data_IF_230623528625
#
_entry.id   IF_230623528625
#
_cell.length_a   1.000
_cell.length_b   1.000
_cell.length_c   1.000
_cell.angle_alpha   90.00
_cell.angle_beta   90.00
_cell.angle_gamma   90.00
#
_symmetry.space_group_name_H-M   'P 1'
#
loop_
_entity.id
_entity.type
_entity.pdbx_description
1 polymer ?
#
# COMPACT_ATOMS: atom_id res chain seq x y z
N UNK A 1 -17.15 -48.79 -2.26
CA UNK A 1 -16.89 -47.14 -1.67
C UNK A 1 -16.35 -46.33 -2.72
N UNK A 2 -16.47 -45.66 -2.99
CA UNK A 2 -16.10 -44.54 -3.93
C UNK A 2 -14.76 -43.51 -3.64
N UNK A 3 -13.55 -43.89 -3.92
CA UNK A 3 -12.48 -42.92 -3.83
C UNK A 3 -13.09 -41.39 -4.35
N UNK A 4 -13.04 -40.53 -3.29
CA UNK A 4 -13.48 -38.93 -3.29
C UNK A 4 -11.57 -38.12 -3.65
N UNK A 5 -12.21 -37.80 -5.21
CA UNK A 5 -11.45 -37.00 -5.51
C UNK A 5 -9.98 -36.47 -4.89
N UNK A 6 -8.67 -37.35 -5.98
CA UNK A 6 -7.87 -36.92 -6.04
C UNK A 6 -8.08 -35.53 -7.66
N UNK A 7 -7.41 -34.48 -7.19
CA UNK A 7 -7.92 -33.53 -8.41
C UNK A 7 -7.25 -33.83 -9.69
N UNK A 8 -7.71 -34.00 -10.64
CA UNK A 8 -7.59 -34.20 -12.26
C UNK A 8 -6.27 -33.11 -12.44
N UNK A 9 -6.33 -32.00 -11.93
CA UNK A 9 -5.60 -31.10 -12.27
C UNK A 9 -5.17 -29.69 -10.68
N UNK A 10 -4.08 -30.42 -10.53
CA UNK A 10 -3.75 -29.46 -9.20
C UNK A 10 -2.64 -28.53 -9.94
N UNK A 11 -2.29 -26.98 -9.32
CA UNK A 11 -1.89 -25.60 -9.32
C UNK A 11 -1.37 -25.10 -8.47
N UNK A 12 -0.05 -25.30 -8.21
CA UNK A 12 0.53 -23.89 -7.63
C UNK A 12 1.11 -23.01 -8.26
N UNK A 13 0.36 -21.82 -8.05
CA UNK A 13 0.89 -20.30 -8.26
C UNK A 13 2.05 -19.38 -7.51
N UNK A 14 3.32 -19.18 -7.77
CA UNK A 14 4.20 -18.09 -6.39
C UNK A 14 2.61 -16.86 -6.20
N UNK A 15 1.72 -16.76 -6.89
CA UNK A 15 1.45 -15.27 -5.95
C UNK A 15 0.09 -15.79 -5.17
N UNK A 16 0.25 -15.93 -3.55
CA UNK A 16 -0.66 -16.03 -2.66
C UNK A 16 -1.81 -15.01 -2.23
N UNK A 17 -2.57 -14.69 -2.71
CA UNK A 17 -4.10 -14.36 -2.71
C UNK A 17 -4.45 -14.24 -0.92
N UNK A 18 -4.43 -12.79 -0.42
CA UNK A 18 -5.22 -12.55 0.63
C UNK A 18 -6.80 -13.29 0.84
N UNK A 19 -7.38 -13.45 2.34
CA UNK A 19 -8.82 -14.14 2.06
C UNK A 19 -9.10 -13.14 3.21
N UNK A 20 -10.56 -13.22 3.00
CA UNK A 20 -11.30 -12.56 3.76
C UNK A 20 -13.36 -13.55 4.04
N UNK A 21 -13.55 -13.54 5.05
CA UNK A 21 -14.66 -13.33 5.52
C UNK A 21 -15.60 -13.60 5.05
N UNK A 22 -16.64 -13.58 4.18
CA UNK A 22 -18.18 -12.78 4.38
C UNK A 22 -18.81 -14.43 4.60
N UNK A 23 -20.02 -14.19 5.61
CA UNK A 23 -21.28 -15.31 5.41
C UNK A 23 -20.45 -16.44 6.23
N UNK A 24 -19.54 -16.30 6.71
CA UNK A 24 -18.76 -17.72 7.23
C UNK A 24 -17.50 -18.28 6.00
N UNK A 25 -18.47 -17.94 4.83
CA UNK A 25 -17.27 -18.15 3.05
C UNK A 25 -16.15 -17.88 3.20
N UNK A 26 -14.83 -18.23 2.95
CA UNK A 26 -13.96 -17.64 2.31
C UNK A 26 -13.97 -17.13 1.13
N UNK A 27 -13.61 -15.67 0.73
CA UNK A 27 -13.67 -15.32 -0.36
C UNK A 27 -11.90 -14.39 -0.77
N UNK A 28 -11.60 -14.41 -2.00
CA UNK A 28 -10.11 -13.95 -2.50
C UNK A 28 -9.75 -12.65 -2.36
N UNK A 29 -9.00 -11.99 -2.16
CA UNK A 29 -8.56 -10.30 -2.74
C UNK A 29 -7.28 -10.75 -3.51
N UNK A 30 -7.41 -9.55 -4.93
CA UNK A 30 -6.40 -9.44 -5.05
C UNK A 30 -5.03 -9.41 -4.30
N UNK A 31 -4.13 -9.68 -5.25
CA UNK A 31 -2.33 -9.44 -4.68
C UNK A 31 -2.50 -8.23 -5.17
N UNK A 32 -1.80 -7.16 -4.45
CA UNK A 32 -0.92 -6.25 -5.15
C UNK A 32 -0.20 -6.72 -6.49
N UNK A 33 0.66 -7.69 -6.77
CA UNK A 33 1.18 -8.01 -7.62
C UNK A 33 0.63 -8.44 -8.79
N UNK A 34 -0.64 -9.12 -8.47
CA UNK A 34 -1.87 -8.95 -10.37
C UNK A 34 -2.09 -7.89 -10.59
N UNK A 35 -1.81 -6.83 -10.14
CA UNK A 35 -2.51 -5.20 -10.38
C UNK A 35 -1.28 -4.93 -11.98
N UNK A 36 -2.29 -4.63 -13.41
CA UNK A 36 -1.28 -4.16 -14.06
C UNK A 36 -1.12 -2.66 -13.84
N UNK A 37 -0.46 -2.10 -14.69
CA UNK A 37 0.06 -0.68 -14.56
C UNK A 37 -1.18 0.43 -14.37
N UNK A 38 -2.17 0.08 -15.57
CA UNK A 38 -3.47 0.33 -15.10
C UNK A 38 -4.61 0.73 -14.71
N UNK A 39 -4.42 -0.46 -13.57
CA UNK A 39 -5.18 -0.96 -12.48
C UNK A 39 -4.56 -0.14 -11.52
N UNK A 40 -3.02 -0.18 -11.23
CA UNK A 40 -2.50 0.81 -10.41
C UNK A 40 -2.95 2.07 -10.77
N UNK A 41 -2.49 2.92 -11.80
CA UNK A 41 -3.10 3.93 -11.82
C UNK A 41 -4.75 4.41 -11.21
N UNK A 42 -5.14 3.20 -11.78
CA UNK A 42 -7.00 3.68 -11.46
C UNK A 42 -7.53 3.40 -9.83
N UNK A 43 -6.75 2.58 -9.15
CA UNK A 43 -6.84 2.66 -7.58
C UNK A 43 -6.31 3.93 -7.37
N UNK A 44 -5.15 4.74 -7.88
CA UNK A 44 -4.73 6.22 -7.16
C UNK A 44 -5.76 6.93 -7.82
N UNK A 45 -6.33 6.62 -8.53
CA UNK A 45 -7.44 8.46 -8.94
C UNK A 45 -8.57 7.98 -8.12
N UNK A 46 -9.18 6.57 -7.82
CA UNK A 46 -10.35 6.51 -7.04
C UNK A 46 -9.73 6.65 -5.57
N UNK A 47 -8.68 6.94 -5.24
CA UNK A 47 -7.85 7.00 -3.81
C UNK A 47 -8.13 8.38 -3.20
N UNK A 48 -7.94 9.16 -4.38
CA UNK A 48 -8.08 10.63 -4.82
C UNK A 48 -9.54 11.09 -4.83
N UNK A 49 -10.14 10.65 -5.29
CA UNK A 49 -11.95 11.06 -5.84
C UNK A 49 -12.67 10.27 -4.34
N UNK A 50 -12.36 9.11 -3.90
CA UNK A 50 -12.80 9.13 -2.59
C UNK A 50 -12.56 10.27 -1.36
N UNK A 51 -11.12 10.50 -1.58
CA UNK A 51 -10.70 11.85 -0.41
C UNK A 51 -11.39 13.00 -0.49
N UNK A 52 -11.59 13.34 -2.31
CA UNK A 52 -12.37 14.73 -2.24
C UNK A 52 -13.97 14.95 -1.91
N UNK A 53 -14.30 13.41 -2.18
CA UNK A 53 -15.61 13.25 -1.98
C UNK A 53 -16.22 13.59 -0.16
N UNK A 54 -15.12 12.02 0.17
CA UNK A 54 -15.34 12.34 1.82
C UNK A 54 -14.98 13.55 2.86
N UNK A 55 -14.91 14.66 1.76
CA UNK A 55 -14.86 15.72 2.23
C UNK A 55 -15.95 17.23 1.84
N UNK A 56 -16.70 16.89 0.64
CA UNK A 56 -17.87 17.28 0.65
C UNK A 56 -19.46 16.60 0.81
N UNK A 57 -19.95 17.62 1.99
CA UNK A 57 -21.34 17.05 2.46
C UNK A 57 -22.58 16.13 1.96
N UNK A 58 -22.37 16.48 0.70
CA UNK A 58 -23.48 16.66 -0.45
C UNK A 58 -23.43 15.06 -0.66
N UNK A 59 -22.01 14.79 -0.96
CA UNK A 59 -21.40 13.42 -1.75
C UNK A 59 -21.51 11.96 -1.56
N UNK A 60 -22.35 12.15 -0.68
CA UNK A 60 -22.59 10.22 0.11
C UNK A 60 -22.94 9.15 -0.83
N UNK A 61 -23.55 9.98 -1.56
CA UNK A 61 -23.79 8.50 -3.42
C UNK A 61 -22.94 7.99 -3.71
N UNK A 62 -22.08 9.23 -4.30
CA UNK A 62 -21.23 9.33 -5.23
C UNK A 62 -19.62 8.45 -4.80
N UNK A 63 -19.68 8.95 -3.29
CA UNK A 63 -18.37 8.50 -2.47
C UNK A 63 -18.70 6.86 -1.90
N UNK A 64 -20.18 6.29 -1.98
CA UNK A 64 -20.23 5.30 -2.13
C UNK A 64 -20.33 3.88 -3.22
N UNK A 65 -20.41 5.17 -4.47
CA UNK A 65 -20.57 4.65 -6.23
C UNK A 65 -19.12 4.35 -6.50
N UNK A 66 -18.16 5.08 -5.98
CA UNK A 66 -16.45 5.16 -6.10
C UNK A 66 -15.99 3.88 -5.56
N UNK A 67 -16.32 3.93 -4.01
CA UNK A 67 -16.26 2.82 -2.99
C UNK A 67 -16.26 1.21 -3.40
N UNK A 68 -18.27 1.49 -3.77
CA UNK A 68 -18.09 0.20 -4.47
C UNK A 68 -17.49 -0.39 -6.00
N UNK A 69 -17.60 0.52 -6.96
CA UNK A 69 -16.43 0.03 -7.85
C UNK A 69 -15.15 -0.23 -7.57
N UNK A 70 -14.36 0.45 -6.74
CA UNK A 70 -13.07 -0.18 -6.18
C UNK A 70 -12.81 -1.28 -5.43
N UNK A 71 -13.83 -1.23 -4.60
CA UNK A 71 -14.40 -2.63 -4.00
C UNK A 71 -14.28 -4.13 -4.83
N UNK A 72 -15.35 -3.93 -5.78
CA UNK A 72 -16.32 -5.06 -6.89
C UNK A 72 -14.76 -5.35 -7.50
N UNK A 73 -13.77 -4.29 -7.93
CA UNK A 73 -12.73 -4.67 -8.68
C UNK A 73 -11.34 -5.19 -8.01
N UNK A 74 -11.08 -5.41 -6.65
CA UNK A 74 -10.21 -6.17 -5.52
C UNK A 74 -10.43 -7.29 -5.04
N UNK A 75 -12.20 -7.77 -4.85
CA UNK A 75 -12.45 -9.15 -4.52
C UNK A 75 -12.71 -9.90 -5.54
N UNK A 76 -12.44 -10.97 -5.32
CA UNK A 76 -12.42 -12.00 -6.58
C UNK A 76 -13.17 -13.40 -5.91
N UNK A 77 -14.21 -13.55 -7.54
CA UNK A 77 -15.21 -14.74 -7.06
C UNK A 77 -16.15 -14.28 -6.07
N UNK A 78 -16.36 -13.26 -5.36
CA UNK A 78 -17.38 -12.84 -4.64
C UNK A 78 -18.51 -12.87 -5.35
N UNK A 79 -20.24 -13.33 -5.71
CA UNK A 79 -21.31 -13.34 -6.42
C UNK A 79 -21.83 -11.61 -5.67
N UNK A 80 -22.78 -11.09 -7.02
CA UNK A 80 -23.16 -10.06 -6.82
C UNK A 80 -24.34 -9.89 -5.71
N UNK A 81 -24.89 -11.06 -5.25
CA UNK A 81 -25.95 -11.46 -3.93
C UNK A 81 -24.86 -11.13 -2.42
N UNK A 82 -23.74 -11.70 -2.58
CA UNK A 82 -22.88 -11.45 -1.32
C UNK A 82 -22.26 -10.24 -1.04
N UNK A 83 -21.69 -9.49 -2.35
CA UNK A 83 -21.28 -8.09 -2.15
C UNK A 83 -22.26 -7.36 -1.67
N UNK A 84 -23.91 -7.39 -2.44
CA UNK A 84 -24.54 -6.12 -2.52
C UNK A 84 -25.09 -6.18 -0.90
N UNK A 85 -24.76 -7.30 0.21
CA UNK A 85 -25.07 -8.09 1.73
C UNK A 85 -23.92 -6.62 2.17
N UNK A 86 -22.83 -6.69 1.90
CA UNK A 86 -21.98 -5.45 2.93
C UNK A 86 -21.91 -4.47 2.42
N UNK A 87 -22.40 -3.49 3.78
CA UNK A 87 -22.52 -2.36 3.81
C UNK A 87 -20.91 -1.48 3.48
N UNK A 88 -21.96 -0.17 2.93
CA UNK A 88 -20.20 0.70 2.18
C UNK A 88 -19.01 0.74 3.29
N UNK A 89 -19.30 0.54 5.14
CA UNK A 89 -18.37 0.67 5.42
C UNK A 89 -17.40 -0.51 5.76
N UNK A 90 -18.09 -1.61 5.19
CA UNK A 90 -17.25 -3.31 5.05
C UNK A 90 -17.13 -3.24 3.43
N UNK A 91 -17.34 -3.06 2.70
CA UNK A 91 -16.75 -2.46 1.29
C UNK A 91 -15.64 -1.87 1.69
N UNK A 92 -15.30 -0.80 2.28
CA UNK A 92 -14.40 -0.18 2.54
C UNK A 92 -13.15 -0.42 3.47
N UNK A 93 -13.45 -1.51 4.28
CA UNK A 93 -12.95 -2.06 4.72
C UNK A 93 -12.01 -3.19 3.75
N UNK A 94 -12.52 -3.62 3.04
CA UNK A 94 -11.91 -4.16 2.25
C UNK A 94 -10.81 -3.51 1.07
N UNK A 95 -11.34 -2.55 0.69
CA UNK A 95 -10.43 -1.06 0.10
C UNK A 95 -9.41 -0.94 0.74
N UNK A 96 -9.48 -0.49 2.04
CA UNK A 96 -8.68 0.33 3.09
C UNK A 96 -7.44 -1.12 3.44
N UNK A 97 -7.35 -2.66 3.59
CA UNK A 97 -7.29 -3.87 3.47
C UNK A 97 -6.09 -3.73 2.46
N UNK A 98 -6.45 -3.62 1.09
CA UNK A 98 -5.92 -3.52 -0.35
C UNK A 98 -4.78 -2.96 -0.30
N UNK A 99 -5.27 -1.58 0.32
CA UNK A 99 -4.90 -0.21 0.50
C UNK A 99 -3.00 -0.52 0.83
N UNK A 100 -3.47 -0.68 2.18
CA UNK A 100 -2.19 -1.40 3.01
C UNK A 100 -1.46 -2.35 2.47
N UNK A 101 -1.72 -3.51 1.96
CA UNK A 101 -1.03 -4.31 0.87
C UNK A 101 -0.11 -3.67 0.02
N UNK A 102 -0.74 -2.71 -0.56
CA UNK A 102 -0.18 -2.07 -1.82
C UNK A 102 1.18 -1.20 -1.23
N UNK A 103 0.81 -0.39 -0.21
CA UNK A 103 2.07 0.59 0.82
C UNK A 103 3.06 -0.58 1.66
N UNK A 104 2.96 -1.42 2.04
CA UNK A 104 3.37 -2.30 1.78
C UNK A 104 4.80 -3.12 1.21
N UNK A 105 4.00 -3.79 -0.08
CA UNK A 105 4.99 -3.99 -0.88
C UNK A 105 5.89 -2.52 -1.75
N UNK A 106 5.45 -1.82 -2.00
CA UNK A 106 6.56 -0.21 -2.16
C UNK A 106 6.91 -0.20 -1.14
N UNK A 107 7.03 -0.25 0.16
CA UNK A 107 7.78 0.45 1.12
C UNK A 107 8.84 -1.00 0.78
N UNK A 108 8.72 -2.51 0.39
CA UNK A 108 9.58 -3.26 0.59
C UNK A 108 10.59 -3.61 -0.86
N UNK A 109 9.94 -2.59 -1.83
CA UNK A 109 10.51 -2.23 -3.37
C UNK A 109 11.58 -1.13 -3.21
N UNK A 110 10.84 0.04 -2.10
CA UNK A 110 11.61 0.94 -1.65
C UNK A 110 13.16 1.02 -0.99
N UNK A 111 12.94 -0.27 -0.28
CA UNK A 111 13.80 -0.04 0.70
C UNK A 111 15.01 -1.27 -0.16
N UNK A 112 14.60 -2.82 -0.86
CA UNK A 112 15.60 -3.28 -1.85
C UNK A 112 16.35 -2.38 -2.89
N UNK A 113 15.49 -1.20 -3.28
CA UNK A 113 16.37 -0.33 -4.25
C UNK A 113 17.35 0.14 -3.24
N UNK A 114 17.20 0.95 -2.04
CA UNK A 114 18.19 1.42 -1.15
C UNK A 114 19.43 0.67 -1.18
N UNK A 115 18.80 -0.87 -0.45
CA UNK A 115 19.64 -1.68 -0.18
C UNK A 115 21.10 -1.94 -1.86
N UNK A 116 20.44 -2.36 -2.45
CA UNK A 116 21.11 -2.10 -4.11
C UNK A 116 21.75 -1.19 -4.02
N UNK A 117 21.34 0.29 -4.02
CA UNK A 117 21.80 1.32 -4.05
C UNK A 117 23.43 1.34 -2.92
N UNK A 118 23.36 1.20 -2.18
CA UNK A 118 24.34 1.04 -0.64
C UNK A 118 25.23 -0.16 -1.33
N UNK A 119 24.93 -0.94 -1.85
CA UNK A 119 25.36 -2.00 -1.97
C UNK A 119 26.78 -1.61 -3.59
N UNK A 120 26.01 -0.93 -4.46
CA UNK A 120 26.67 -0.38 -5.74
C UNK A 120 27.47 0.16 -5.22
N UNK A 121 27.20 1.32 -4.56
CA UNK A 121 28.20 2.53 -4.21
C UNK A 121 28.99 1.98 -2.70
N UNK A 122 30.21 1.25 -3.00
CA UNK A 122 30.75 0.55 -1.88
C UNK A 122 30.84 1.40 -0.52
N UNK A 123 31.10 0.43 0.34
CA UNK A 123 31.47 1.00 1.64
C UNK A 123 32.40 1.84 2.06
N UNK A 124 32.05 3.41 2.05
CA UNK A 124 32.90 4.14 3.34
C UNK A 124 32.81 3.70 4.27
N UNK A 125 33.17 3.08 4.75
CA UNK A 125 34.14 2.57 6.26
C UNK A 125 34.00 3.53 6.90
N UNK A 126 33.20 4.75 7.27
CA UNK A 126 33.36 5.68 8.91
C UNK A 126 33.38 4.93 9.98
N UNK A 127 34.48 4.21 10.21
CA UNK A 127 34.95 3.90 11.50
C UNK A 127 34.76 5.33 12.32
N UNK A 128 34.49 5.14 13.59
CA UNK A 128 34.03 6.15 14.69
C UNK A 128 35.44 6.83 15.00
N UNK A 129 35.96 8.19 14.93
CA UNK A 129 36.95 8.66 15.42
C UNK A 129 36.43 10.09 16.31
N UNK A 130 37.03 9.57 17.75
CA UNK A 130 37.15 10.56 18.46
C UNK A 130 37.80 11.65 18.49
N UNK A 131 38.45 12.67 18.48
CA UNK A 131 39.24 13.42 18.26
C UNK A 131 38.36 14.80 18.51
N UNK A 132 38.52 15.99 20.06
CA UNK A 132 39.45 16.08 20.81
C UNK A 132 40.68 17.40 20.42
N UNK A 133 41.00 18.05 21.08
CA UNK A 133 42.12 18.91 21.03
C UNK A 133 42.10 20.30 19.85
N UNK A 134 41.80 21.65 20.70
CA UNK A 134 42.79 22.81 20.23
C UNK A 134 42.36 23.77 18.98
N UNK A 135 42.32 25.17 20.22
CA UNK A 135 42.65 26.83 19.35
C UNK A 135 43.33 26.69 18.78
N UNK A 136 43.49 27.74 17.87
CA UNK A 136 43.45 29.31 18.33
C UNK A 136 43.12 30.46 17.17
N UNK A 137 42.47 31.65 17.04
CA UNK A 137 42.70 32.83 16.82
C UNK A 137 41.64 33.65 16.27
N UNK A 138 40.86 34.78 16.60
CA UNK A 138 41.94 36.40 17.36
C UNK A 138 41.53 37.11 16.12
N UNK A 139 40.50 38.09 16.65
CA UNK A 139 40.61 39.18 15.89
C UNK A 139 39.41 39.46 14.42
N UNK A 140 38.42 40.06 14.20
CA UNK A 140 38.19 41.64 14.46
C UNK A 140 37.29 42.55 13.12
N UNK A 141 36.35 43.33 13.67
CA UNK A 141 36.54 44.04 14.80
C UNK A 141 35.15 45.14 14.53
N UNK A 142 34.00 45.60 15.31
CA UNK A 142 33.15 46.57 15.46
C UNK A 142 32.24 46.70 14.33
N UNK A 143 30.82 46.92 14.44
CA UNK A 143 30.13 47.94 13.78
C UNK A 143 29.16 48.34 15.18
N UNK A 144 28.85 49.27 15.41
CA UNK A 144 27.57 49.79 16.20
C UNK A 144 26.68 50.25 15.53
N UNK A 145 25.14 49.84 16.19
CA UNK A 145 24.14 50.21 15.93
C UNK A 145 23.54 51.85 16.13
N UNK A 146 23.38 52.87 15.86
CA UNK A 146 22.63 53.43 16.15
C UNK A 146 21.08 53.86 16.15
N UNK A 147 20.02 54.15 16.29
CA UNK A 147 18.80 54.43 16.39
C UNK A 147 18.17 54.81 15.06
#
# INVERSE_FOLDING_TARGET
MADKTKPILDLTTMIERPKIAIDGQLYEIRSPDELSILDSQRFTLWGREIEALAKEPDSADALTAVIDVAARTVMVGVPDEVFDKLSGAQRRSVLDLFTTLLLRNRLGVAGAIADHLTQLIGEPSFRAFNASMAETQRGGSTKPRQP
#
